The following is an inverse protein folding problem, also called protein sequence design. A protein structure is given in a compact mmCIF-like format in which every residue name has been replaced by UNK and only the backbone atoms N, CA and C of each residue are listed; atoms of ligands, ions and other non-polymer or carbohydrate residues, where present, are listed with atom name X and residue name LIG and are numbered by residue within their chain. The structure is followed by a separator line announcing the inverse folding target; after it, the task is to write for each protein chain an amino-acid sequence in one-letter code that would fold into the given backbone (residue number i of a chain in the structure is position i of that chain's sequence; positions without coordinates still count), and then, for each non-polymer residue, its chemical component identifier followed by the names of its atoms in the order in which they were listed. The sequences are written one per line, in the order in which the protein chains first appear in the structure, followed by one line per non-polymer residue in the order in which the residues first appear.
data_IF_373391018303
#
_entry.id   IF_373391018303
#
_cell.length_a   1.000
_cell.length_b   1.000
_cell.length_c   1.000
_cell.angle_alpha   90.00
_cell.angle_beta   90.00
_cell.angle_gamma   90.00
#
_symmetry.space_group_name_H-M   'P 1'
#
loop_
_entity.id
_entity.type
_entity.pdbx_description
1 polymer ?
#
# COMPACT_ATOMS: atom_id res chain seq x y z
N UNK A 1 -14.31 20.99 -14.82
CA UNK A 1 -13.67 19.84 -14.05
C UNK A 1 -12.32 19.93 -14.76
N UNK A 2 -10.86 20.04 -14.07
CA UNK A 2 -9.92 20.12 -14.81
C UNK A 2 -9.50 18.72 -14.62
N UNK A 3 -9.17 17.76 -15.47
CA UNK A 3 -8.70 16.38 -15.70
C UNK A 3 -7.33 16.03 -14.67
N UNK A 4 -7.00 15.24 -13.96
CA UNK A 4 -5.58 14.92 -13.64
C UNK A 4 -4.51 15.15 -14.53
N UNK A 5 -3.52 15.22 -14.05
CA UNK A 5 -2.22 15.03 -14.64
C UNK A 5 -2.28 13.92 -15.20
N UNK A 6 -1.59 14.22 -17.20
CA UNK A 6 -1.96 12.51 -17.80
C UNK A 6 -0.87 11.52 -17.13
N UNK A 7 -0.01 11.19 -16.51
CA UNK A 7 0.55 10.40 -16.02
C UNK A 7 0.81 10.14 -14.82
N UNK A 8 -0.42 10.79 -14.09
CA UNK A 8 -0.83 10.04 -12.43
C UNK A 8 -2.01 9.18 -12.64
N UNK A 9 -1.44 7.98 -11.77
CA UNK A 9 -2.69 6.90 -11.82
C UNK A 9 -3.54 6.96 -10.95
N UNK A 10 -3.24 7.80 -9.67
CA UNK A 10 -3.84 8.01 -8.35
C UNK A 10 -4.06 9.33 -8.61
N UNK A 11 -4.93 10.47 -8.58
CA UNK A 11 -5.08 11.41 -8.54
C UNK A 11 -6.08 12.00 -7.08
N UNK A 12 -5.63 13.23 -6.10
CA UNK A 12 -6.37 13.32 -5.52
C UNK A 12 -6.31 15.00 -4.93
N UNK A 13 -6.94 16.13 -5.15
CA UNK A 13 -7.40 16.98 -4.78
C UNK A 13 -7.89 18.22 -3.80
N UNK A 14 -7.69 18.56 -2.97
CA UNK A 14 -7.97 19.13 -1.70
C UNK A 14 -8.85 18.48 -0.95
N UNK A 15 -8.91 16.95 -0.50
CA UNK A 15 -9.18 16.34 0.12
C UNK A 15 -9.85 16.92 1.70
N UNK A 16 -10.81 16.84 1.99
CA UNK A 16 -11.34 16.93 3.37
C UNK A 16 -11.94 15.66 3.90
N UNK A 17 -11.86 15.72 4.99
CA UNK A 17 -12.41 14.29 5.94
C UNK A 17 -12.66 14.93 7.32
N UNK A 18 -13.45 14.39 8.28
CA UNK A 18 -13.64 14.35 9.30
C UNK A 18 -14.78 12.79 10.02
N UNK A 19 -13.63 12.91 11.04
CA UNK A 19 -14.47 11.03 11.66
C UNK A 19 -15.44 12.52 12.63
N UNK A 20 -16.37 11.98 12.92
CA UNK A 20 -17.48 12.10 13.82
C UNK A 20 -17.21 13.77 14.65
N UNK A 21 -16.72 14.62 13.44
CA UNK A 21 -16.65 15.94 13.83
C UNK A 21 -15.36 16.42 14.30
N UNK A 22 -14.53 15.16 13.90
CA UNK A 22 -12.92 15.89 14.30
C UNK A 22 -11.97 15.63 13.00
N UNK A 23 -11.48 16.57 12.65
CA UNK A 23 -10.93 16.62 11.14
C UNK A 23 -9.79 15.76 11.14
N UNK A 24 -9.54 15.48 10.28
CA UNK A 24 -8.70 14.19 9.80
C UNK A 24 -7.81 14.28 8.69
N UNK A 25 -8.24 15.26 7.12
CA UNK A 25 -7.76 16.10 6.23
C UNK A 25 -8.30 17.27 5.94
N UNK A 26 -7.23 18.22 5.98
CA UNK A 26 -7.58 19.80 5.72
C UNK A 26 -6.94 19.92 4.35
N UNK A 27 -7.61 19.49 3.28
CA UNK A 27 -6.69 19.44 2.11
C UNK A 27 -5.74 19.22 1.52
N UNK A 28 -5.81 17.96 1.65
CA UNK A 28 -4.30 17.50 1.44
C UNK A 28 -5.07 17.15 -0.57
N UNK A 29 -3.95 17.38 -1.45
CA UNK A 29 -4.14 17.24 -2.25
C UNK A 29 -2.41 16.50 -2.75
N UNK A 30 -2.42 15.20 -3.60
CA UNK A 30 -1.39 14.47 -3.83
C UNK A 30 -1.76 13.48 -5.63
N UNK A 31 -0.75 13.66 -6.44
CA UNK A 31 -0.57 12.97 -7.38
C UNK A 31 0.32 11.65 -7.04
N UNK A 32 0.39 10.52 -7.85
CA UNK A 32 0.76 9.43 -7.79
C UNK A 32 0.63 9.10 -8.95
N UNK A 33 2.20 8.92 -9.58
CA UNK A 33 2.45 8.18 -10.69
C UNK A 33 2.30 6.54 -11.08
N UNK A 34 2.21 6.32 -12.43
CA UNK A 34 2.57 4.53 -12.41
C UNK A 34 3.50 4.06 -12.22
N UNK A 35 3.27 3.00 -11.47
CA UNK A 35 4.85 2.08 -10.73
C UNK A 35 5.66 3.10 -9.74
N UNK A 36 4.88 4.17 -9.34
CA UNK A 36 5.60 5.00 -8.06
C UNK A 36 5.44 4.17 -7.05
N UNK A 37 6.10 4.32 -5.94
CA UNK A 37 6.76 4.04 -4.35
C UNK A 37 6.20 5.34 -3.89
N UNK A 38 5.44 6.14 -3.17
CA UNK A 38 5.32 7.03 -2.63
C UNK A 38 4.76 6.99 -1.00
N UNK A 39 5.82 7.23 -0.34
CA UNK A 39 5.57 7.20 0.76
C UNK A 39 4.59 8.40 1.71
N UNK A 40 4.04 7.96 2.88
CA UNK A 40 3.26 8.96 3.66
C UNK A 40 3.38 8.87 4.72
N UNK A 41 4.32 9.65 5.27
CA UNK A 41 5.33 9.62 6.84
C UNK A 41 4.36 10.76 7.72
N UNK A 42 4.11 10.60 8.60
CA UNK A 42 3.78 11.36 9.80
C UNK A 42 3.41 11.12 11.14
N UNK A 43 3.11 11.46 12.00
CA UNK A 43 2.94 11.41 13.22
C UNK A 43 1.71 9.96 13.45
N UNK A 44 1.11 9.55 15.01
CA UNK A 44 -0.10 9.23 14.76
C UNK A 44 -0.90 10.17 14.61
N UNK A 45 -1.92 9.61 14.31
CA UNK A 45 -3.55 11.05 14.17
C UNK A 45 -3.67 11.81 12.75
N UNK A 46 -2.16 12.16 12.52
CA UNK A 46 -1.86 13.03 11.10
C UNK A 46 -2.74 12.91 10.01
N UNK A 47 -3.37 11.67 9.42
CA UNK A 47 -4.62 11.59 8.97
C UNK A 47 -4.10 10.47 7.69
N UNK A 48 -2.65 9.74 7.79
CA UNK A 48 -2.22 8.81 7.02
C UNK A 48 -3.42 7.71 6.59
N UNK A 49 -4.32 7.27 7.35
CA UNK A 49 -4.96 5.92 7.47
C UNK A 49 -5.89 6.76 6.31
N UNK A 50 -6.71 7.88 7.05
CA UNK A 50 -7.99 8.50 6.30
C UNK A 50 -6.89 8.62 4.73
N UNK A 51 -5.95 9.39 4.77
CA UNK A 51 -5.94 9.48 2.87
C UNK A 51 -5.73 8.40 2.06
N UNK A 52 -5.28 7.06 2.84
CA UNK A 52 -5.11 6.20 1.68
C UNK A 52 -6.90 5.57 1.61
N UNK A 53 -7.32 5.44 2.64
CA UNK A 53 -8.87 4.96 2.62
C UNK A 53 -9.33 5.58 1.42
N UNK A 54 -9.49 7.22 1.70
CA UNK A 54 -10.28 7.96 0.11
C UNK A 54 -9.33 7.65 -0.68
N UNK A 55 -8.52 7.55 -0.87
CA UNK A 55 -7.22 7.27 -2.17
C UNK A 55 -7.42 5.89 -2.96
N UNK A 56 -8.22 5.10 -2.12
CA UNK A 56 -8.67 3.60 -2.42
C UNK A 56 -10.17 3.57 -2.00
N UNK A 57 -10.71 4.38 -2.55
CA UNK A 57 -12.45 4.16 -2.36
C UNK A 57 -12.69 3.96 -1.15
N UNK A 58 -12.13 3.41 -0.44
CA UNK A 58 -13.24 2.99 1.33
C UNK A 58 -13.69 4.03 1.89
N UNK A 59 -13.22 5.25 1.76
CA UNK A 59 -14.10 6.69 2.35
C UNK A 59 -14.26 7.59 0.87
N UNK A 60 -15.26 8.28 1.45
CA UNK A 60 -15.72 9.40 0.40
C UNK A 60 -15.63 10.30 1.39
N UNK A 61 -14.78 11.23 0.46
CA UNK A 61 -14.14 12.93 1.37
C UNK A 61 -15.03 13.62 1.33
N UNK A 62 -15.56 14.42 2.30
CA UNK A 62 -16.74 15.61 2.29
C UNK A 62 -16.23 16.46 1.89
N UNK A 63 -15.27 17.06 1.52
CA UNK A 63 -14.86 17.58 -0.22
C UNK A 63 -13.76 17.18 -1.02
N UNK A 64 -13.57 17.40 -1.98
CA UNK A 64 -12.45 17.40 -2.75
C UNK A 64 -12.77 16.21 -3.86
N UNK A 65 -11.57 15.41 -4.09
CA UNK A 65 -12.05 14.60 -5.65
C UNK A 65 -10.56 13.73 -5.12
N UNK A 66 -10.88 12.41 -5.90
CA UNK A 66 -10.16 11.45 -6.01
C UNK A 66 -10.28 10.55 -7.70
N UNK A 67 -9.28 10.52 -8.34
CA UNK A 67 -9.18 9.76 -9.28
C UNK A 67 -8.61 9.12 -9.62
N UNK A 68 -8.57 8.10 -10.27
CA UNK A 68 -7.58 6.38 -10.64
C UNK A 68 -8.21 6.35 -11.68
N UNK A 69 -6.90 6.55 -12.59
CA UNK A 69 -6.41 6.30 -14.22
C UNK A 69 -7.76 7.20 -14.76
N UNK A 70 -7.88 8.39 -14.67
CA UNK A 70 -8.97 9.76 -15.07
C UNK A 70 -10.07 9.34 -15.00
N UNK A 71 -10.85 8.49 -14.32
CA UNK A 71 -12.09 7.73 -13.14
C UNK A 71 -12.45 8.69 -12.11
N UNK A 72 -13.14 9.73 -12.36
CA UNK A 72 -13.73 9.84 -10.65
C UNK A 72 -14.23 8.30 -9.87
N UNK A 73 -13.41 8.69 -9.04
CA UNK A 73 -13.61 7.63 -7.56
C UNK A 73 -14.91 8.11 -7.01
N UNK A 74 -14.44 9.12 -6.15
CA UNK A 74 -15.61 10.17 -5.29
C UNK A 74 -17.35 9.71 -5.63
N UNK A 75 -17.38 9.98 -6.80
CA UNK A 75 -18.48 10.26 -6.96
C UNK A 75 -19.27 8.70 -7.58
N UNK A 76 -18.30 7.10 -7.49
CA UNK A 76 -18.99 6.32 -8.03
C UNK A 76 -19.73 5.92 -7.12
N UNK A 77 -20.71 4.61 -7.28
CA UNK A 77 -21.83 4.44 -5.76
C UNK A 77 -20.83 3.23 -5.15
N UNK A 78 -21.35 2.83 -3.99
CA UNK A 78 -20.16 1.91 -3.02
C UNK A 78 -20.35 0.53 -3.60
N UNK A 79 -21.14 0.18 -4.90
CA UNK A 79 -20.96 -1.39 -5.13
C UNK A 79 -19.75 -1.22 -6.32
N UNK A 80 -19.66 -0.05 -7.33
CA UNK A 80 -18.47 0.20 -8.19
C UNK A 80 -17.47 0.47 -7.76
N UNK A 81 -16.92 1.42 -6.18
CA UNK A 81 -15.75 1.29 -5.49
C UNK A 81 -15.75 -0.11 -4.85
N UNK A 82 -16.26 -0.70 -4.56
CA UNK A 82 -16.39 -2.12 -3.50
C UNK A 82 -15.49 -3.12 -5.32
N UNK A 83 -16.21 -3.01 -6.51
CA UNK A 83 -15.45 -3.67 -7.57
C UNK A 83 -13.96 -3.21 -7.84
N UNK A 84 -14.45 -2.33 -7.82
CA UNK A 84 -12.69 -1.16 -8.26
C UNK A 84 -11.39 -1.73 -7.48
N UNK A 85 -11.57 -1.82 -6.04
CA UNK A 85 -10.93 -2.35 -5.19
C UNK A 85 -10.57 -4.10 -5.18
N UNK A 86 -11.64 -4.83 -5.52
CA UNK A 86 -11.29 -5.93 -5.72
C UNK A 86 -10.38 -6.55 -6.69
N UNK A 87 -10.68 -5.39 -8.21
CA UNK A 87 -10.16 -5.86 -8.99
C UNK A 87 -8.32 -5.08 -9.62
N UNK A 88 -8.37 -4.00 -8.81
CA UNK A 88 -7.51 -3.39 -9.22
C UNK A 88 -6.66 -2.78 -8.10
N UNK A 89 -6.69 -2.86 -6.70
CA UNK A 89 -6.49 -2.48 -5.76
C UNK A 89 -6.00 -3.75 -4.63
N UNK A 90 -4.31 -3.71 -3.90
CA UNK A 90 -4.15 -4.73 -3.20
C UNK A 90 -4.02 -3.59 -1.60
N UNK A 91 -4.38 -4.56 -0.18
CA UNK A 91 -4.40 -3.55 0.63
C UNK A 91 -3.66 -4.12 1.74
N UNK A 92 -2.64 -3.92 2.58
CA UNK A 92 -2.13 -4.59 3.59
C UNK A 92 -2.15 -3.34 4.56
N UNK A 93 -2.64 -3.76 5.97
CA UNK A 93 -3.08 -2.55 7.08
C UNK A 93 -1.93 -3.08 8.35
N UNK A 94 -2.04 -2.13 9.61
CA UNK A 94 -1.24 -2.42 10.28
C UNK A 94 -1.48 -3.95 11.15
N UNK A 95 -2.97 -4.48 11.19
CA UNK A 95 -2.93 -6.02 11.15
C UNK A 95 -3.05 -6.79 10.01
N UNK A 96 -2.81 -7.79 10.40
CA UNK A 96 -2.45 -8.82 8.95
C UNK A 96 -3.89 -9.30 9.02
N UNK A 97 -5.56 -8.87 9.92
CA UNK A 97 -6.57 -9.40 9.19
C UNK A 97 -6.92 -10.66 8.66
N UNK A 98 -6.47 -11.63 9.11
CA UNK A 98 -6.00 -13.09 8.45
C UNK A 98 -7.54 -13.59 8.37
N UNK A 99 -8.35 -14.46 7.43
CA UNK A 99 -9.37 -15.19 8.43
C UNK A 99 -9.08 -16.80 9.35
N UNK A 100 -9.03 -16.49 10.05
CA UNK A 100 -8.80 -17.89 11.19
C UNK A 100 -9.29 -18.98 10.69
N UNK A 101 -10.28 -19.49 9.65
CA UNK A 101 -10.78 -20.28 9.57
C UNK A 101 -9.62 -20.87 8.09
N UNK A 102 -8.95 -20.03 7.30
CA UNK A 102 -8.22 -20.39 6.28
C UNK A 102 -7.18 -20.74 6.82
N UNK A 103 -6.48 -21.98 5.77
CA UNK A 103 -4.51 -21.61 5.78
C UNK A 103 -4.01 -20.35 5.60
N UNK A 104 -2.93 -20.41 5.40
CA UNK A 104 -1.36 -19.46 4.99
C UNK A 104 -2.22 -19.04 3.70
N UNK A 105 -2.26 -20.05 2.63
CA UNK A 105 -2.43 -19.70 1.41
C UNK A 105 -3.76 -19.57 1.18
N UNK A 106 -4.58 -20.12 1.63
CA UNK A 106 -6.02 -19.68 1.19
C UNK A 106 -5.89 -18.33 1.62
N UNK A 107 -5.58 -17.47 2.88
CA UNK A 107 -5.87 -16.43 3.02
C UNK A 107 -5.16 -15.42 1.85
N UNK A 108 -3.70 -15.87 1.40
CA UNK A 108 -2.87 -14.80 0.50
C UNK A 108 -3.62 -15.37 -0.78
N UNK A 109 -4.61 -16.37 -0.95
CA UNK A 109 -5.23 -17.13 -2.29
C UNK A 109 -6.79 -16.15 -2.60
N UNK A 110 -7.04 -15.47 -1.42
CA UNK A 110 -8.56 -14.97 -1.51
C UNK A 110 -8.41 -13.82 -2.60
N UNK A 111 -8.08 -13.13 -2.80
CA UNK A 111 -8.47 -12.22 -4.20
C UNK A 111 -8.50 -12.88 -5.34
N UNK A 112 -7.72 -14.11 -5.81
CA UNK A 112 -8.14 -14.66 -6.97
C UNK A 112 -9.22 -15.54 -6.65
N UNK A 113 -9.19 -15.89 -5.56
CA UNK A 113 -10.59 -16.72 -5.37
C UNK A 113 -11.68 -16.25 -6.00
N UNK A 114 -11.69 -14.69 -5.19
CA UNK A 114 -12.70 -13.91 -5.42
C UNK A 114 -13.26 -13.56 -7.00
N UNK A 115 -12.21 -13.68 -7.57
CA UNK A 115 -12.18 -13.42 -9.40
C UNK A 115 -12.47 -14.25 -10.02
N UNK A 116 -13.07 -15.77 -9.13
CA UNK A 116 -13.28 -17.06 -9.92
C UNK A 116 -12.20 -18.09 -10.42
N UNK A 117 -10.62 -17.66 -9.96
CA UNK A 117 -9.56 -18.14 -10.17
C UNK A 117 -10.20 -19.68 -9.71
N UNK A 118 -9.77 -20.26 -10.28
CA UNK A 118 -9.52 -21.89 -10.58
C UNK A 118 -8.76 -22.42 -8.99
N UNK A 119 -8.82 -23.01 -8.06
CA UNK A 119 -8.72 -23.11 -6.53
C UNK A 119 -7.04 -23.51 -6.92
N UNK A 120 -6.67 -24.64 -7.65
CA UNK A 120 -5.43 -24.86 -8.26
C UNK A 120 -4.63 -24.29 -8.77
N UNK A 121 -4.69 -22.87 -9.39
CA UNK A 121 -3.97 -22.10 -9.86
C UNK A 121 -3.55 -21.32 -8.76
N UNK A 122 -4.91 -20.67 -7.93
CA UNK A 122 -5.07 -19.72 -7.01
C UNK A 122 -3.67 -19.99 -6.32
N UNK A 123 -3.80 -21.43 -6.04
CA UNK A 123 -3.09 -21.69 -4.64
C UNK A 123 -1.56 -21.95 -5.00
N UNK A 124 -1.15 -22.22 -6.88
CA UNK A 124 0.26 -22.17 -7.11
C UNK A 124 0.46 -20.52 -7.00
N UNK A 125 -0.31 -19.49 -7.17
CA UNK A 125 0.36 -18.10 -7.18
C UNK A 125 0.11 -18.08 -5.92
N UNK A 126 -0.24 -18.36 -4.57
CA UNK A 126 0.01 -18.32 -3.49
C UNK A 126 0.80 -18.60 -2.83
N UNK A 127 1.41 -19.85 -3.23
CA UNK A 127 2.71 -20.51 -2.66
C UNK A 127 3.58 -19.57 -3.45
N UNK A 128 3.69 -19.52 -4.48
CA UNK A 128 5.00 -18.38 -5.14
C UNK A 128 4.93 -17.19 -4.45
N UNK A 129 4.07 -16.23 -3.73
CA UNK A 129 4.10 -15.05 -3.53
C UNK A 129 4.70 -15.87 -1.71
N UNK A 130 4.12 -16.57 -1.40
CA UNK A 130 4.73 -17.07 0.19
C UNK A 130 5.96 -17.17 -0.13
N UNK A 131 6.60 -18.00 -1.42
CA UNK A 131 7.63 -18.32 -1.38
C UNK A 131 8.82 -17.09 -1.22
N UNK A 132 8.60 -16.29 -1.86
CA UNK A 132 9.31 -14.92 -2.15
C UNK A 132 9.21 -14.39 -0.85
N UNK A 133 8.25 -14.43 -0.06
CA UNK A 133 8.33 -13.89 1.09
C UNK A 133 8.83 -14.69 2.36
N UNK A 134 9.28 -15.63 2.00
CA UNK A 134 10.11 -16.81 3.07
C UNK A 134 9.56 -17.19 4.20
N UNK A 135 8.01 -17.61 3.56
CA UNK A 135 6.98 -18.13 4.87
C UNK A 135 6.08 -19.31 3.79
N UNK A 136 6.75 -19.78 2.51
CA UNK A 136 6.46 -20.80 2.25
C UNK A 136 6.18 -22.22 2.77
N UNK A 137 6.91 -22.92 3.72
CA UNK A 137 6.87 -23.32 4.42
C UNK A 137 5.90 -24.05 5.76
N UNK A 138 5.29 -22.61 5.46
CA UNK A 138 4.02 -22.24 6.48
C UNK A 138 2.81 -22.24 5.83
N UNK A 139 2.46 -22.15 4.45
CA UNK A 139 1.54 -22.02 3.91
C UNK A 139 0.48 -22.73 3.73
N UNK A 140 0.21 -24.47 4.92
CA UNK A 140 -0.66 -25.00 5.27
C UNK A 140 -1.09 -24.64 6.69
N UNK A 141 -0.61 -23.36 7.75
CA UNK A 141 -0.79 -23.27 9.12
C UNK A 141 -2.12 -22.27 8.96
N UNK A 142 -2.88 -22.06 9.59
CA UNK A 142 -3.80 -21.77 10.45
C UNK A 142 -3.14 -20.74 11.06
N UNK A 143 -3.24 -19.15 10.98
CA UNK A 143 -3.16 -18.03 11.41
C UNK A 143 -3.10 -18.06 13.08
N UNK A 144 -3.40 -18.50 13.65
CA UNK A 144 -3.33 -19.00 15.10
C UNK A 144 -1.77 -19.77 15.33
N UNK A 145 -1.59 -20.55 14.33
CA UNK A 145 0.35 -21.23 14.20
C UNK A 145 1.19 -20.48 13.50
N UNK A 146 0.80 -19.39 13.35
CA UNK A 146 1.71 -18.26 12.72
C UNK A 146 2.21 -17.50 13.57
N UNK A 147 3.47 -17.17 13.76
CA UNK A 147 4.43 -15.62 14.02
C UNK A 147 3.54 -14.48 13.98
N UNK A 148 3.83 -13.42 14.51
CA UNK A 148 3.25 -11.96 13.98
C UNK A 148 3.85 -11.85 12.72
N UNK A 149 5.10 -11.69 12.06
CA UNK A 149 5.81 -11.62 11.02
C UNK A 149 5.19 -12.83 10.18
N UNK A 150 5.22 -13.75 10.24
CA UNK A 150 4.77 -14.76 9.10
C UNK A 150 2.84 -13.98 9.05
N UNK A 151 2.21 -13.48 9.66
CA UNK A 151 0.79 -13.08 9.18
C UNK A 151 0.83 -12.11 8.95
N UNK A 152 1.88 -11.23 9.41
CA UNK A 152 2.25 -10.39 8.21
C UNK A 152 2.81 -10.12 6.88
N UNK A 153 3.24 -11.13 6.60
CA UNK A 153 3.97 -10.93 5.10
C UNK A 153 2.69 -12.19 4.41
N UNK A 154 1.94 -13.18 5.57
CA UNK A 154 0.63 -13.70 4.25
C UNK A 154 -0.34 -12.46 4.14
N UNK A 155 -0.15 -11.87 4.93
CA UNK A 155 -1.06 -10.20 4.51
C UNK A 155 -0.63 -9.72 3.16
N UNK A 156 0.71 -9.39 2.80
CA UNK A 156 1.52 -8.79 1.91
C UNK A 156 0.92 -9.71 0.62
N UNK A 157 1.57 -11.50 0.67
CA UNK A 157 1.30 -11.70 -0.08
C UNK A 157 -0.46 -11.86 -0.77
N UNK A 158 -1.51 -11.74 0.34
CA UNK A 158 -2.32 -11.64 -0.48
C UNK A 158 -2.83 -9.96 -1.13
N UNK A 159 -2.23 -9.14 -0.76
CA UNK A 159 -2.61 -7.79 -1.24
C UNK A 159 -1.63 -7.92 -2.98
N UNK A 160 -0.62 -8.90 -2.96
CA UNK A 160 0.43 -8.84 -4.50
C UNK A 160 -0.26 -9.78 -5.37
N UNK A 161 -0.95 -11.00 -4.71
CA UNK A 161 -1.41 -12.32 -5.42
C UNK A 161 -1.89 -12.11 -6.76
N UNK A 162 -2.79 -10.92 -7.08
CA UNK A 162 -3.80 -10.36 -7.79
C UNK A 162 -2.99 -9.99 -8.69
N UNK A 163 -1.80 -9.23 -8.63
CA UNK A 163 -1.02 -8.26 -9.10
C UNK A 163 -2.11 -6.83 -9.39
N UNK A 164 -2.32 -6.25 -8.33
CA UNK A 164 -3.20 -4.68 -8.28
C UNK A 164 -2.38 -3.55 -9.47
N UNK A 165 -3.03 -2.90 -9.64
CA UNK A 165 -2.38 -1.49 -10.29
C UNK A 165 -1.72 -0.79 -9.17
N UNK A 166 -2.61 -0.32 -7.64
CA UNK A 166 -1.91 0.12 -6.91
C UNK A 166 -2.38 -0.88 -5.18
N UNK A 167 -1.15 -0.53 -4.73
CA UNK A 167 -0.82 -1.65 -3.43
C UNK A 167 -1.18 0.10 -2.39
N UNK A 168 -1.67 -0.31 -1.29
CA UNK A 168 -1.85 0.51 -0.35
C UNK A 168 -1.35 0.11 1.05
N UNK A 169 -0.49 0.44 1.07
CA UNK A 169 0.43 -0.10 2.82
C UNK A 169 0.10 0.88 3.86
N UNK A 170 -0.61 0.27 4.37
CA UNK A 170 -1.23 1.40 6.08
C UNK A 170 -0.40 0.43 7.34
N UNK A 171 0.57 1.23 7.66
CA UNK A 171 1.99 1.16 8.54
C UNK A 171 2.08 -0.40 8.74
N UNK A 172 2.30 -1.11 7.34
CA UNK A 172 2.28 -2.56 7.40
C UNK A 172 3.76 -3.24 8.22
N UNK A 173 4.19 -2.92 8.92
CA UNK A 173 5.36 -2.98 9.65
C UNK A 173 5.28 -2.92 11.05
N UNK A 174 4.08 -2.10 11.41
CA UNK A 174 4.14 -1.43 12.63
C UNK A 174 4.51 -2.17 14.36
N UNK A 175 3.87 -3.29 13.93
CA UNK A 175 3.42 -4.29 15.05
C UNK A 175 4.70 -5.37 15.09
N UNK A 176 5.71 -5.13 14.51
CA UNK A 176 7.25 -5.81 13.94
C UNK A 176 8.13 -5.45 14.76
N UNK A 177 9.39 -6.19 15.05
CA UNK A 177 10.86 -5.90 15.88
C UNK A 177 11.49 -5.05 14.00
N UNK A 178 12.67 -4.71 14.61
CA UNK A 178 13.11 -3.74 13.66
C UNK A 178 14.02 -4.72 12.27
N UNK A 179 14.42 -5.86 12.96
CA UNK A 179 14.85 -6.71 11.41
C UNK A 179 13.35 -6.83 10.33
N UNK A 180 12.52 -7.98 11.08
CA UNK A 180 11.18 -8.47 10.59
C UNK A 180 10.61 -6.76 9.68
N UNK A 181 10.33 -5.55 10.56
CA UNK A 181 9.98 -4.35 9.85
C UNK A 181 10.70 -4.25 8.26
N UNK A 182 12.21 -4.01 8.19
CA UNK A 182 12.59 -3.98 7.08
C UNK A 182 12.96 -4.78 5.80
N UNK A 183 12.80 -6.02 6.36
CA UNK A 183 12.37 -6.88 5.70
C UNK A 183 10.93 -7.00 4.69
N UNK A 184 9.98 -6.87 5.73
CA UNK A 184 8.54 -6.72 5.39
C UNK A 184 8.48 -5.74 4.35
N UNK A 185 9.65 -4.57 4.18
CA UNK A 185 9.09 -3.32 3.71
C UNK A 185 9.79 -3.75 2.24
N UNK A 186 11.32 -3.78 2.41
CA UNK A 186 11.81 -4.61 1.41
C UNK A 186 11.10 -5.47 0.50
N UNK A 187 10.27 -6.54 0.94
CA UNK A 187 9.77 -7.57 -0.03
C UNK A 187 8.62 -6.98 -0.49
N UNK A 188 8.24 -6.18 0.04
CA UNK A 188 6.96 -5.32 -0.49
C UNK A 188 7.38 -4.41 -1.99
N UNK A 189 8.46 -4.08 -1.27
CA UNK A 189 8.85 -2.65 -2.66
C UNK A 189 9.42 -3.30 -3.48
N UNK A 190 10.49 -4.29 -3.42
CA UNK A 190 10.77 -5.02 -4.78
C UNK A 190 9.87 -5.73 -5.19
N UNK A 191 9.17 -6.07 -4.67
CA UNK A 191 8.07 -7.27 -5.44
C UNK A 191 6.83 -6.05 -5.96
N UNK A 192 6.78 -5.15 -5.77
CA UNK A 192 5.89 -3.88 -6.48
C UNK A 192 6.68 -3.46 -7.46
N UNK A 193 7.93 -3.27 -7.48
CA UNK A 193 8.90 -2.66 -8.33
C UNK A 193 9.19 -3.94 -9.78
N UNK A 194 9.55 -5.18 -9.34
CA UNK A 194 9.60 -6.10 -10.61
C UNK A 194 8.29 -6.12 -11.07
N UNK A 195 6.84 -6.01 -10.61
CA UNK A 195 5.94 -5.78 -11.12
C UNK A 195 5.19 -4.80 -12.06
N UNK A 196 6.39 -3.69 -11.42
CA UNK A 196 5.15 -2.55 -12.03
C UNK A 196 3.93 -2.22 -11.16
N UNK A 197 4.31 -2.15 -10.12
CA UNK A 197 2.69 -2.03 -9.09
C UNK A 197 3.19 -0.41 -8.65
N UNK A 198 1.95 0.29 -8.60
CA UNK A 198 2.18 1.84 -7.91
C UNK A 198 1.91 1.14 -6.20
N UNK A 199 2.70 1.85 -5.35
CA UNK A 199 2.19 1.50 -3.69
C UNK A 199 2.09 2.92 -2.88
N UNK A 200 2.12 3.14 -2.42
CA UNK A 200 1.39 4.39 -1.66
C UNK A 200 1.11 4.14 0.02
N UNK A 201 2.65 3.82 0.48
CA UNK A 201 3.09 3.26 1.60
C UNK A 201 2.77 4.41 2.65
N UNK A 202 2.13 4.20 3.61
CA UNK A 202 1.89 4.89 5.11
C UNK A 202 2.81 4.62 6.18
N UNK A 203 3.87 5.28 6.72
CA UNK A 203 4.20 4.80 8.00
C UNK A 203 4.26 5.81 8.81
N UNK A 204 4.58 5.93 10.39
CA UNK A 204 4.99 6.85 11.35
C UNK A 204 6.46 6.78 11.63
N UNK A 205 7.21 5.86 10.72
CA UNK A 205 8.74 5.61 11.13
C UNK A 205 9.11 6.48 10.60
N UNK A 206 10.52 8.03 10.22
CA UNK A 206 10.66 8.22 9.35
C UNK A 206 11.45 7.75 8.14
N UNK A 207 12.01 6.25 8.76
CA UNK A 207 12.74 5.01 7.97
C UNK A 207 11.48 4.70 6.30
N UNK A 208 10.81 4.63 6.77
CA UNK A 208 9.72 4.28 5.62
C UNK A 208 9.97 5.20 4.41
N UNK A 209 10.29 6.47 4.55
CA UNK A 209 10.41 6.98 3.42
C UNK A 209 12.01 6.64 2.32
N UNK A 210 12.97 5.98 3.26
CA UNK A 210 13.74 5.04 2.13
C UNK A 210 13.50 4.28 1.84
N UNK A 211 12.26 3.73 1.35
CA UNK A 211 11.85 2.47 0.14
C UNK A 211 11.00 2.99 -0.87
N UNK A 212 11.08 4.49 -0.60
CA UNK A 212 9.90 4.69 -1.91
C UNK A 212 11.00 6.18 -2.74
N UNK A 213 10.22 6.40 -3.73
CA UNK A 213 10.90 7.00 -4.75
C UNK A 213 10.82 8.49 -4.00
N UNK A 214 9.15 9.01 -3.53
CA UNK A 214 9.01 10.16 -3.26
C UNK A 214 8.20 9.88 -1.85
N UNK A 215 8.39 10.95 -1.09
CA UNK A 215 7.55 11.69 0.24
C UNK A 215 6.58 12.19 0.13
N UNK A 216 5.74 12.27 1.06
CA UNK A 216 4.87 13.32 1.22
C UNK A 216 4.66 13.08 2.87
N UNK A 217 4.64 14.24 3.72
CA UNK A 217 5.03 14.67 4.95
C UNK A 217 3.01 14.83 5.18
N UNK A 218 2.72 14.05 5.71
CA UNK A 218 1.46 14.86 6.64
C UNK A 218 1.39 15.47 8.00
N UNK A 219 1.16 16.20 8.72
CA UNK A 219 0.86 16.89 9.89
C UNK A 219 -0.51 17.16 10.29
N UNK A 220 -1.26 17.04 11.15
CA UNK A 220 -3.00 17.41 11.32
C UNK A 220 -3.47 17.84 10.29
N UNK A 221 -3.31 16.48 9.35
CA UNK A 221 -4.55 16.84 7.86
C UNK A 221 -3.87 17.70 7.51
N UNK A 222 -2.71 18.41 7.27
CA UNK A 222 -2.52 18.63 6.00
C UNK A 222 -0.75 18.43 4.80
N UNK A 223 -0.60 18.85 4.55
CA UNK A 223 0.75 18.25 3.77
C UNK A 223 1.98 19.24 4.45
N UNK A 224 2.81 18.69 4.87
CA UNK A 224 3.92 19.69 5.02
C UNK A 224 4.90 19.74 3.70
N UNK A 225 6.07 20.57 3.04
CA UNK A 225 6.21 20.53 1.66
C UNK A 225 6.54 18.96 1.03
N UNK A 226 6.57 18.78 0.08
CA UNK A 226 7.40 17.20 -0.16
C UNK A 226 8.27 17.47 -0.72
N UNK A 227 9.22 16.89 0.19
CA UNK A 227 10.92 17.12 -0.25
C UNK A 227 10.94 15.64 -1.09
N UNK A 228 11.66 16.19 -2.22
CA UNK A 228 11.67 15.30 -3.21
C UNK A 228 13.38 14.51 -2.89
N UNK A 229 13.27 12.89 -2.78
CA UNK A 229 14.62 12.05 -1.94
C UNK A 229 15.30 12.98 -3.27
N UNK A 230 16.51 13.20 -2.90
CA UNK A 230 17.75 13.75 -4.05
C UNK A 230 18.57 12.26 -4.00
N UNK A 231 18.30 12.51 -5.46
CA UNK A 231 19.05 11.41 -6.03
C UNK A 231 20.79 10.96 -5.58
N UNK A 232 20.93 9.64 -5.35
CA UNK A 232 21.91 9.51 -4.49
C UNK A 232 23.05 9.73 -4.90
N UNK A 233 24.07 10.36 -5.04
CA UNK A 233 25.48 10.61 -5.69
C UNK A 233 26.33 9.35 -5.18
N UNK A 234 26.17 8.68 -6.34
CA UNK A 234 27.26 7.16 -6.63
C UNK A 234 29.05 8.42 -5.88
N UNK A 235 29.12 7.28 -5.12
CA UNK A 235 30.40 8.04 -4.28
C UNK A 235 31.77 7.55 -5.88
N UNK A 236 32.29 9.06 -5.83
CA UNK A 236 33.23 8.94 -6.60
C UNK A 236 34.41 7.97 -6.69
N UNK A 237 35.05 7.38 -7.69
CA UNK A 237 35.65 6.31 -7.45
C UNK A 237 37.26 7.12 -7.22
N UNK A 238 38.11 6.84 -6.21
CA UNK A 238 38.67 7.32 -5.46
C UNK A 238 40.48 7.35 -6.29
N UNK A 239 41.19 8.68 -7.14
CA UNK A 239 42.17 8.85 -7.86
C UNK A 239 43.12 7.43 -7.75
N UNK A 240 42.89 6.90 -8.32
CA UNK A 240 44.34 5.89 -7.92
C UNK A 240 45.73 6.53 -8.05
N UNK A 241 46.66 6.10 -7.01
CA UNK A 241 47.96 6.71 -6.50
C UNK A 241 49.09 6.54 -7.66
N UNK A 242 49.58 6.72 -8.39
CA UNK A 242 50.53 7.09 -9.16
C UNK A 242 52.20 6.41 -8.64
#
# INVERSE_FOLDING_TARGET
MVAPPDNDVLFARTLRHSHRGSPALLGVSVGVREGEILAVVGPRGSGKTTLLRCLSGQLVPDQGEVWFNGAPVHTQPAAARDHLRRERFGWVGSEPQLLPELTAWENAALPLLMRGVRSRAARAQAQEWLDRLDIGAAARKHPARLLQSERQRVAVARALVATPAVVFADDPAAPLHRADRAQVLRTLTSAARSHGMTVVLAGTDPDTARYADRTLALRDGRTESATAVQDRETPDPAPANA
#
